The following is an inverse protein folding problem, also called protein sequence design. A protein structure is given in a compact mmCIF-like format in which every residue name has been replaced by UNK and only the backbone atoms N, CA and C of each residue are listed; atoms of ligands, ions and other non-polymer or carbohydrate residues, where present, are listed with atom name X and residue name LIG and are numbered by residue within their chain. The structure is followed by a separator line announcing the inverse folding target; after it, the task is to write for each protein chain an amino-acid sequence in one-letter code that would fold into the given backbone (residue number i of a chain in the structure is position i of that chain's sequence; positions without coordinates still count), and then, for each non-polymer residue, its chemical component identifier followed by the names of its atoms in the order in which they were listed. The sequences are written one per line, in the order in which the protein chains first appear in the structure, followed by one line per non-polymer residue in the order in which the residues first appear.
data_IF_990235619273
#
_entry.id   IF_990235619273
#
_cell.length_a   1.000
_cell.length_b   1.000
_cell.length_c   1.000
_cell.angle_alpha   90.00
_cell.angle_beta   90.00
_cell.angle_gamma   90.00
#
_symmetry.space_group_name_H-M   'P 1'
#
loop_
_entity.id
_entity.type
_entity.pdbx_description
1 polymer ?
#
# COMPACT_ATOMS: atom_id res chain seq x y z
N UNK A 1 -59.45 2.62 -12.91
CA UNK A 1 -59.52 1.78 -13.96
C UNK A 1 -57.81 0.85 -13.98
N UNK A 2 -57.55 0.06 -13.55
CA UNK A 2 -55.90 -0.77 -13.23
C UNK A 2 -55.76 -1.87 -14.35
N UNK A 3 -54.83 -1.65 -15.09
CA UNK A 3 -54.60 -3.11 -15.72
C UNK A 3 -52.96 -2.94 -15.68
N UNK A 4 -52.77 -4.42 -14.31
CA UNK A 4 -52.66 -5.73 -14.52
C UNK A 4 -51.28 -5.89 -15.53
N UNK A 5 -49.87 -6.85 -14.81
CA UNK A 5 -49.66 -8.09 -15.57
C UNK A 5 -48.21 -7.54 -15.98
N UNK A 6 -46.77 -8.17 -16.31
CA UNK A 6 -46.56 -9.27 -15.23
C UNK A 6 -45.25 -9.38 -14.40
N UNK A 7 -45.26 -9.81 -13.30
CA UNK A 7 -43.92 -10.53 -12.55
C UNK A 7 -43.10 -11.47 -13.24
N UNK A 8 -42.16 -11.31 -13.89
CA UNK A 8 -41.22 -12.21 -14.46
C UNK A 8 -40.43 -12.63 -13.42
N UNK A 9 -40.54 -13.75 -12.62
CA UNK A 9 -39.73 -14.45 -11.73
C UNK A 9 -39.00 -15.30 -12.55
N UNK A 10 -37.12 -15.35 -11.97
CA UNK A 10 -36.14 -16.02 -12.86
C UNK A 10 -35.32 -16.27 -11.81
N UNK A 11 -34.72 -18.13 -11.61
CA UNK A 11 -34.82 -18.47 -10.65
C UNK A 11 -33.06 -18.59 -10.31
N UNK A 12 -32.78 -19.25 -8.94
CA UNK A 12 -32.02 -19.31 -8.31
C UNK A 12 -30.79 -19.77 -8.90
N UNK A 13 -29.54 -20.02 -8.91
CA UNK A 13 -28.57 -21.09 -9.23
C UNK A 13 -27.62 -20.46 -8.64
N UNK A 14 -27.57 -21.80 -7.37
CA UNK A 14 -26.20 -22.02 -6.90
C UNK A 14 -25.09 -21.30 -6.54
N UNK A 15 -24.72 -20.62 -5.59
CA UNK A 15 -23.29 -20.27 -5.14
C UNK A 15 -23.61 -20.95 -3.21
N UNK A 16 -22.84 -21.93 -3.05
CA UNK A 16 -22.58 -22.88 -2.14
C UNK A 16 -21.42 -23.86 -2.10
N UNK A 17 -20.77 -24.05 -3.23
CA UNK A 17 -19.92 -25.26 -3.17
C UNK A 17 -18.64 -23.99 -3.26
N UNK A 18 -18.29 -23.19 -3.95
CA UNK A 18 -17.28 -22.40 -4.28
C UNK A 18 -16.56 -21.34 -2.83
N UNK A 19 -17.07 -21.05 -1.80
CA UNK A 19 -16.95 -20.63 -0.79
C UNK A 19 -15.70 -21.71 0.00
N UNK A 20 -16.58 -23.15 -0.04
CA UNK A 20 -16.00 -24.14 0.64
C UNK A 20 -14.31 -24.80 0.33
N UNK A 21 -14.12 -24.51 -0.69
CA UNK A 21 -13.16 -24.54 -1.53
C UNK A 21 -11.85 -23.52 -1.28
N UNK A 22 -12.07 -22.24 -1.36
CA UNK A 22 -11.33 -21.01 -0.45
C UNK A 22 -10.75 -20.93 0.50
N UNK A 23 -11.71 -21.89 1.78
CA UNK A 23 -11.45 -21.59 2.82
C UNK A 23 -10.03 -22.81 3.44
N UNK A 24 -10.36 -24.18 2.60
CA UNK A 24 -9.40 -25.16 2.73
C UNK A 24 -8.32 -24.40 2.21
N UNK A 25 -8.44 -23.51 1.02
CA UNK A 25 -7.33 -23.38 0.76
C UNK A 25 -6.24 -21.91 1.16
N UNK A 26 -6.99 -21.45 2.47
CA UNK A 26 -6.23 -20.12 3.09
C UNK A 26 -6.48 -20.89 4.52
N UNK A 27 -6.79 -21.94 5.01
CA UNK A 27 -6.36 -22.98 5.97
C UNK A 27 -5.04 -23.51 6.03
N UNK A 28 -5.32 -23.94 4.89
CA UNK A 28 -3.44 -24.84 4.35
C UNK A 28 -2.32 -23.82 4.10
N UNK A 29 -2.45 -22.27 3.95
CA UNK A 29 -1.71 -21.26 3.77
C UNK A 29 -1.24 -20.80 5.21
N UNK A 30 -2.37 -20.77 5.86
CA UNK A 30 -2.46 -20.34 7.42
C UNK A 30 -1.25 -21.42 8.18
N UNK A 31 -1.62 -23.00 7.99
CA UNK A 31 -0.45 -24.03 8.36
C UNK A 31 0.60 -24.08 8.36
N UNK A 32 1.07 -23.78 7.18
CA UNK A 32 2.22 -23.45 6.39
C UNK A 32 2.95 -22.25 7.19
N UNK A 33 2.20 -21.67 7.50
CA UNK A 33 2.83 -20.23 8.02
C UNK A 33 3.39 -20.13 9.58
N UNK A 34 2.88 -21.26 9.97
CA UNK A 34 3.00 -20.81 11.45
C UNK A 34 3.61 -22.35 11.61
N UNK A 35 4.22 -23.40 11.08
CA UNK A 35 5.23 -24.41 10.89
C UNK A 35 6.52 -24.41 10.74
N UNK A 36 6.93 -22.73 9.25
CA UNK A 36 7.53 -22.43 8.85
C UNK A 36 8.41 -21.03 9.15
N UNK A 37 7.96 -20.20 10.08
CA UNK A 37 8.42 -19.21 11.04
C UNK A 37 9.51 -18.22 10.44
N UNK A 38 8.93 -17.92 9.31
CA UNK A 38 9.58 -16.76 8.86
C UNK A 38 10.16 -17.04 7.52
N UNK A 39 10.82 -16.06 7.21
CA UNK A 39 10.63 -15.76 5.54
C UNK A 39 12.20 -16.34 4.87
N UNK A 40 11.62 -17.73 4.10
CA UNK A 40 12.22 -18.06 2.96
C UNK A 40 13.54 -17.48 2.67
N UNK A 41 14.95 -18.01 3.75
CA UNK A 41 16.19 -18.28 2.97
C UNK A 41 17.22 -19.24 4.17
N UNK A 42 16.48 -20.63 3.66
CA UNK A 42 17.23 -22.10 4.25
C UNK A 42 17.85 -22.61 3.14
N UNK A 43 18.81 -22.96 2.92
CA UNK A 43 19.64 -23.15 1.42
C UNK A 43 19.09 -24.98 1.07
N UNK A 44 18.12 -25.81 2.06
CA UNK A 44 18.04 -26.49 2.62
C UNK A 44 16.96 -27.81 2.31
N UNK A 45 15.74 -26.66 1.75
CA UNK A 45 14.38 -26.99 1.41
C UNK A 45 14.64 -27.73 -0.05
N UNK A 46 14.46 -29.03 -0.53
CA UNK A 46 14.51 -29.24 -1.78
C UNK A 46 12.88 -28.94 -2.08
N UNK A 47 13.45 -28.34 -2.66
CA UNK A 47 11.94 -27.75 -4.47
C UNK A 47 11.27 -28.44 -4.54
N UNK A 48 9.77 -27.20 -3.79
CA UNK A 48 8.12 -27.91 -4.38
C UNK A 48 8.59 -27.90 -6.01
N UNK A 49 7.91 -29.16 -6.25
CA UNK A 49 8.15 -29.60 -8.16
C UNK A 49 7.08 -28.59 -8.35
N UNK A 50 6.43 -27.87 -8.43
CA UNK A 50 5.33 -27.56 -8.68
C UNK A 50 5.49 -25.46 -9.14
N UNK A 51 7.02 -25.28 -8.98
CA UNK A 51 7.77 -23.73 -9.25
C UNK A 51 8.24 -23.44 -10.73
N UNK A 52 8.61 -24.95 -11.18
CA UNK A 52 9.71 -24.85 -12.18
C UNK A 52 8.75 -24.76 -13.48
N UNK A 53 8.46 -23.09 -13.72
CA UNK A 53 7.83 -22.84 -14.54
C UNK A 53 7.01 -21.63 -15.21
N UNK A 54 6.58 -21.07 -13.90
CA UNK A 54 5.85 -19.59 -13.88
C UNK A 54 6.65 -18.55 -13.84
N UNK A 55 7.10 -17.99 -14.87
CA UNK A 55 7.90 -17.00 -15.50
C UNK A 55 7.17 -16.20 -14.31
N UNK A 56 8.77 -15.97 -13.61
CA UNK A 56 8.58 -14.45 -12.22
C UNK A 56 8.04 -13.12 -13.47
N UNK A 57 6.86 -12.60 -12.48
CA UNK A 57 6.33 -11.61 -12.69
C UNK A 57 7.73 -10.19 -12.80
N UNK A 58 7.50 -9.65 -13.90
CA UNK A 58 8.71 -8.50 -13.56
C UNK A 58 8.44 -7.65 -12.38
N UNK A 59 7.18 -8.06 -11.69
CA UNK A 59 6.53 -6.75 -10.68
C UNK A 59 7.30 -8.12 -9.10
N UNK A 60 7.40 -9.29 -9.57
CA UNK A 60 7.66 -10.93 -8.68
C UNK A 60 9.85 -10.19 -8.72
N UNK A 61 10.52 -9.50 -9.50
CA UNK A 61 11.77 -9.54 -9.79
C UNK A 61 12.02 -8.29 -9.19
N UNK A 62 11.11 -6.84 -9.75
CA UNK A 62 11.18 -5.68 -8.93
C UNK A 62 11.08 -5.55 -7.72
N UNK A 63 10.50 -6.79 -6.93
CA UNK A 63 10.68 -6.83 -5.25
C UNK A 63 11.90 -7.68 -4.35
N UNK A 64 12.13 -8.35 -5.88
CA UNK A 64 13.26 -9.14 -5.01
C UNK A 64 14.37 -8.09 -4.89
N UNK A 65 14.98 -7.48 -6.36
CA UNK A 65 16.09 -6.42 -6.29
C UNK A 65 15.58 -5.58 -5.29
N UNK A 66 14.56 -5.01 -4.94
CA UNK A 66 14.75 -3.92 -3.66
C UNK A 66 14.24 -4.74 -2.32
N UNK A 67 13.83 -6.04 -2.14
CA UNK A 67 14.15 -6.76 -1.02
C UNK A 67 14.59 -6.21 0.58
N UNK A 68 16.22 -5.91 0.26
CA UNK A 68 17.06 -5.25 1.12
C UNK A 68 17.16 -4.20 1.69
N UNK A 69 16.41 -3.25 0.99
CA UNK A 69 15.64 -1.95 1.11
C UNK A 69 14.71 -1.96 1.59
N UNK A 70 13.84 -3.01 1.63
CA UNK A 70 11.88 -3.05 2.51
C UNK A 70 11.89 -3.38 3.57
N UNK A 71 13.21 -4.60 4.14
CA UNK A 71 13.50 -5.31 5.35
C UNK A 71 13.64 -4.62 6.69
N UNK A 72 14.26 -3.18 6.41
CA UNK A 72 14.35 -2.31 7.72
C UNK A 72 12.88 -1.82 8.17
N UNK A 73 12.33 -1.83 7.01
CA UNK A 73 10.78 -1.23 7.56
C UNK A 73 9.86 -2.30 8.55
N UNK A 74 10.25 -3.41 8.24
CA UNK A 74 9.81 -4.15 9.41
C UNK A 74 10.10 -4.36 10.83
N UNK A 75 11.39 -3.55 10.86
CA UNK A 75 11.99 -2.74 12.32
C UNK A 75 11.20 -1.92 13.11
N UNK A 76 10.31 -1.67 12.36
CA UNK A 76 9.81 -0.46 13.22
C UNK A 76 7.66 -0.81 13.80
N UNK A 77 7.29 -0.64 14.73
CA UNK A 77 6.17 -0.68 15.42
C UNK A 77 4.98 -0.57 14.56
N UNK A 78 4.26 -0.82 15.13
CA UNK A 78 2.94 -0.99 13.74
C UNK A 78 1.93 0.84 14.02
N UNK A 79 2.16 1.17 14.69
CA UNK A 79 1.65 2.88 14.67
C UNK A 79 2.37 3.84 13.34
N UNK A 80 3.91 3.80 13.42
CA UNK A 80 4.53 3.76 12.30
C UNK A 80 4.22 3.39 10.94
N UNK A 81 4.37 1.73 11.17
CA UNK A 81 3.82 1.16 9.92
C UNK A 81 2.80 1.23 9.16
N UNK A 82 1.63 1.63 9.83
CA UNK A 82 -0.15 2.45 9.70
C UNK A 82 0.24 3.78 8.87
N UNK A 83 0.80 4.87 8.97
CA UNK A 83 1.22 5.84 8.78
C UNK A 83 1.62 5.62 7.34
N UNK A 84 3.31 5.11 7.43
CA UNK A 84 4.07 4.54 5.71
C UNK A 84 3.11 3.74 5.22
N UNK A 85 1.98 3.03 5.31
CA UNK A 85 1.70 2.20 4.82
C UNK A 85 0.71 2.88 3.69
N UNK A 86 -0.12 4.16 4.74
CA UNK A 86 -1.10 4.93 3.59
C UNK A 86 -0.52 5.97 2.88
N UNK A 87 -0.90 5.43 1.76
CA UNK A 87 -0.17 6.40 0.53
C UNK A 87 -0.85 7.12 -0.09
N UNK A 88 -1.88 7.43 0.43
CA UNK A 88 -3.33 8.57 0.58
C UNK A 88 -2.48 9.94 0.39
N UNK A 89 -1.09 10.10 1.19
CA UNK A 89 -0.91 11.80 1.12
C UNK A 89 -0.20 11.92 -0.06
N UNK A 90 0.62 11.32 -0.27
CA UNK A 90 1.55 11.29 -1.59
C UNK A 90 0.34 11.11 -3.02
N UNK A 91 -0.69 10.00 -3.10
CA UNK A 91 -1.56 9.97 -4.34
C UNK A 91 -2.09 11.25 -4.19
N UNK A 92 -2.74 12.05 -3.35
CA UNK A 92 -3.41 12.81 -3.04
C UNK A 92 -2.41 14.54 -4.03
N UNK A 93 -1.22 14.52 -3.58
CA UNK A 93 -0.20 15.29 -3.62
C UNK A 93 -0.22 15.34 -5.33
N UNK A 94 0.35 13.78 -5.69
CA UNK A 94 0.52 13.62 -6.93
C UNK A 94 -0.65 13.66 -8.07
N UNK A 95 -1.86 13.07 -7.26
CA UNK A 95 -3.20 13.81 -8.23
C UNK A 95 -3.29 15.16 -8.81
N UNK A 96 -2.98 15.90 -7.38
CA UNK A 96 -2.94 17.62 -7.89
C UNK A 96 -1.90 18.13 -8.61
N UNK A 97 -0.86 17.63 -8.48
CA UNK A 97 0.21 18.07 -9.53
C UNK A 97 -0.08 17.68 -11.14
N UNK A 98 -0.54 16.25 -11.00
CA UNK A 98 -1.05 15.80 -12.49
C UNK A 98 -2.00 17.00 -12.81
N UNK A 99 -3.20 17.36 -12.42
CA UNK A 99 -4.32 17.94 -12.45
C UNK A 99 -3.68 19.54 -13.48
N UNK A 100 -2.72 20.01 -12.48
CA UNK A 100 -2.28 20.94 -12.93
C UNK A 100 -1.46 20.85 -13.99
N UNK A 101 -0.49 20.17 -13.97
CA UNK A 101 0.55 19.89 -15.54
C UNK A 101 -0.82 19.58 -16.70
N UNK A 102 -1.87 18.67 -16.89
CA UNK A 102 -2.73 18.37 -17.54
C UNK A 102 -3.54 19.36 -17.91
N UNK A 103 -3.89 20.67 -16.84
CA UNK A 103 -4.75 21.54 -17.39
C UNK A 103 -3.67 23.23 -18.02
N UNK A 104 -2.32 22.69 -18.10
CA UNK A 104 -1.74 23.39 -18.42
C UNK A 104 -1.38 23.27 -19.88
N UNK A 105 -1.07 21.83 -20.02
CA UNK A 105 -0.36 21.19 -21.18
C UNK A 105 1.26 21.52 -21.49
N UNK A 106 1.26 22.18 -22.48
CA UNK A 106 2.56 22.78 -22.95
C UNK A 106 3.41 23.46 -22.23
N UNK A 107 5.05 23.73 -22.08
CA UNK A 107 5.56 24.67 -21.14
C UNK A 107 6.27 25.54 -22.05
N UNK A 108 6.88 26.27 -22.06
CA UNK A 108 7.69 26.95 -23.23
C UNK A 108 9.10 27.42 -22.83
N UNK A 109 9.35 26.92 -21.69
CA UNK A 109 10.76 26.62 -20.77
C UNK A 109 10.48 26.03 -19.20
N UNK A 110 11.65 25.29 -19.29
CA UNK A 110 11.44 24.28 -17.85
C UNK A 110 11.37 25.12 -16.69
N UNK A 111 11.79 26.41 -16.43
CA UNK A 111 10.82 27.11 -15.40
C UNK A 111 10.01 27.40 -15.39
N UNK A 112 9.27 27.36 -16.18
CA UNK A 112 7.53 27.54 -16.59
C UNK A 112 7.06 26.38 -15.50
N UNK A 113 7.98 26.20 -15.92
CA UNK A 113 7.12 24.20 -15.38
C UNK A 113 6.97 23.99 -14.13
N UNK A 114 8.91 24.24 -13.51
CA UNK A 114 9.02 24.56 -12.22
C UNK A 114 8.32 25.44 -11.16
N UNK A 115 7.92 26.56 -12.10
CA UNK A 115 7.11 27.31 -11.45
C UNK A 115 5.54 27.40 -11.02
N UNK A 116 4.92 26.66 -11.71
CA UNK A 116 3.83 26.11 -11.73
C UNK A 116 3.77 25.20 -10.78
N UNK A 117 5.31 24.04 -10.55
CA UNK A 117 4.64 22.56 -9.98
C UNK A 117 5.15 23.67 -8.53
N UNK A 118 6.11 24.34 -7.93
CA UNK A 118 6.44 25.24 -6.68
C UNK A 118 4.76 25.66 -6.14
N UNK A 119 3.85 26.44 -7.24
CA UNK A 119 2.54 27.02 -6.42
C UNK A 119 1.73 25.96 -6.24
N UNK A 120 1.61 25.04 -7.12
CA UNK A 120 0.95 23.96 -6.69
C UNK A 120 0.86 23.36 -5.15
N UNK A 121 2.67 23.15 -4.85
CA UNK A 121 2.99 22.71 -3.64
C UNK A 121 2.78 24.03 -2.47
N UNK A 122 3.13 25.18 -2.78
CA UNK A 122 2.53 25.99 -1.76
C UNK A 122 1.35 26.40 -1.70
N UNK A 123 0.18 26.32 -2.80
CA UNK A 123 -1.14 26.03 -2.19
C UNK A 123 -1.88 24.75 -0.89
N UNK A 124 -1.03 23.83 -1.77
CA UNK A 124 -1.11 22.11 -0.77
C UNK A 124 -0.69 22.71 0.67
N UNK A 125 0.42 22.71 0.72
CA UNK A 125 1.37 23.31 2.37
C UNK A 125 0.19 24.18 2.90
N UNK A 126 -0.59 24.77 2.42
CA UNK A 126 -1.40 25.72 3.11
C UNK A 126 -3.02 24.74 3.60
N UNK A 127 -3.24 23.74 2.83
CA UNK A 127 -4.41 23.07 3.00
C UNK A 127 -3.47 21.62 4.21
N UNK A 128 -2.63 21.40 3.93
CA UNK A 128 -1.59 20.62 5.64
C UNK A 128 -2.08 21.10 7.09
N UNK A 129 -3.66 21.02 7.68
CA UNK A 129 -3.53 21.79 8.52
C UNK A 129 -3.43 20.23 10.05
N UNK A 130 -4.33 19.65 9.43
CA UNK A 130 -4.65 18.28 10.34
C UNK A 130 -3.71 17.09 10.13
N UNK A 131 -2.56 17.12 11.53
CA UNK A 131 -2.25 15.63 10.94
C UNK A 131 -2.69 14.53 10.86
N UNK A 132 -2.58 13.38 10.65
CA UNK A 132 -2.64 12.10 10.58
C UNK A 132 -3.34 11.61 12.05
N UNK A 133 -4.04 10.94 12.50
CA UNK A 133 -4.70 10.53 13.61
C UNK A 133 -3.45 9.76 14.39
N UNK A 134 -3.23 8.96 13.68
CA UNK A 134 -1.72 7.83 14.02
C UNK A 134 -0.72 8.75 14.89
N UNK A 135 -0.53 9.92 14.29
CA UNK A 135 0.60 10.98 14.64
C UNK A 135 1.29 10.76 15.78
N UNK A 136 0.19 11.06 16.70
CA UNK A 136 0.87 11.06 17.91
C UNK A 136 1.20 10.38 18.87
N UNK A 137 0.59 8.82 18.25
CA UNK A 137 1.30 7.56 18.55
C UNK A 137 2.61 7.42 18.01
N UNK A 138 2.71 7.66 16.95
CA UNK A 138 3.59 7.26 15.98
C UNK A 138 4.66 7.89 16.47
N UNK A 139 4.85 9.49 16.81
CA UNK A 139 5.54 10.51 17.66
C UNK A 139 6.32 9.66 19.18
N UNK A 140 5.42 9.15 19.90
CA UNK A 140 6.01 8.92 21.12
C UNK A 140 6.61 7.96 20.86
N UNK A 141 6.09 6.38 20.18
CA UNK A 141 7.16 5.52 19.61
C UNK A 141 8.54 5.93 18.95
N UNK A 142 8.58 6.78 18.19
CA UNK A 142 9.88 6.70 17.74
C UNK A 142 10.65 8.38 18.90
N UNK A 143 10.22 8.63 20.15
CA UNK A 143 10.98 9.20 21.03
C UNK A 143 11.54 7.86 21.89
N UNK A 144 10.82 6.71 22.51
CA UNK A 144 11.19 6.10 22.50
C UNK A 144 12.99 4.99 22.04
N UNK A 145 12.68 4.73 20.25
CA UNK A 145 13.87 4.46 19.40
C UNK A 145 14.67 5.29 18.92
N UNK A 146 14.35 6.36 19.05
CA UNK A 146 15.35 7.38 18.95
C UNK A 146 15.68 8.99 19.93
N UNK A 147 15.53 8.52 20.98
CA UNK A 147 15.77 9.81 22.28
C UNK A 147 16.20 10.70 22.11
N UNK A 148 17.78 10.11 21.76
CA UNK A 148 19.18 10.65 21.59
C UNK A 148 19.17 11.59 20.08
N UNK A 149 18.53 11.44 19.47
CA UNK A 149 18.06 12.57 18.35
C UNK A 149 16.95 13.73 18.70
N UNK A 150 15.85 13.71 19.56
CA UNK A 150 14.82 14.35 20.10
C UNK A 150 15.30 15.28 20.81
N UNK A 151 16.09 14.42 22.37
CA UNK A 151 16.67 15.98 23.10
C UNK A 151 17.92 16.79 22.21
N UNK A 152 18.46 16.26 21.35
CA UNK A 152 19.50 17.40 20.44
C UNK A 152 18.61 18.22 20.07
N UNK A 153 17.21 17.74 19.53
CA UNK A 153 16.48 18.86 18.40
C UNK A 153 15.58 20.19 19.42
N UNK A 154 15.86 19.60 20.99
CA UNK A 154 15.25 20.18 21.70
C UNK A 154 15.73 21.31 22.37
N UNK A 155 17.46 21.09 22.11
CA UNK A 155 18.54 21.38 22.95
C UNK A 155 19.05 23.00 22.09
#
# INVERSE_FOLDING_TARGET
MPSSGRRANRPGRRQSSDRRQTEAGREARQECWVLCGGPWVSPSVPLCPLTHGIPDSPIGQSWRRAWAEVVPFYGFPEEVRRMVYTTNAIEALNSKLRRAVRARGHFPTDDAAMKLLFLVLNQSEKEWKMPPREWAMAKAQFAILYGERFTQAMA
#
